data_IF_481854993235
#
_entry.id   IF_481854993235
#
_cell.length_a   1.000
_cell.length_b   1.000
_cell.length_c   1.000
_cell.angle_alpha   90.00
_cell.angle_beta   90.00
_cell.angle_gamma   90.00
#
_symmetry.space_group_name_H-M   'P 1'
#
loop_
_entity.id
_entity.type
_entity.pdbx_description
1 polymer ?
#
# COMPACT_ATOMS: atom_id res chain seq x y z
N UNK A 1 19.47 2.68 -2.47
CA UNK A 1 18.29 1.88 -3.26
C UNK A 1 17.71 1.37 -1.95
N UNK A 2 15.90 1.34 -2.00
CA UNK A 2 14.94 0.43 -1.27
C UNK A 2 15.27 -0.61 -0.53
N UNK A 3 15.49 -1.63 -2.01
CA UNK A 3 15.67 -3.37 -1.95
C UNK A 3 17.18 -3.40 -1.08
N UNK A 4 18.39 -2.56 -1.32
CA UNK A 4 19.44 -2.74 -1.03
C UNK A 4 19.78 -2.97 0.12
N UNK A 5 18.92 -1.78 0.79
CA UNK A 5 19.47 -1.18 2.08
C UNK A 5 18.39 -1.74 2.96
N UNK A 6 17.41 -2.09 2.41
CA UNK A 6 16.36 -2.53 3.56
C UNK A 6 16.07 -3.12 5.07
N UNK A 7 17.26 -4.31 4.81
CA UNK A 7 17.87 -4.69 6.03
C UNK A 7 18.88 -3.41 7.20
N UNK A 8 19.10 -2.80 5.95
CA UNK A 8 19.73 -1.63 7.82
C UNK A 8 19.34 0.01 7.61
N UNK A 9 18.12 0.20 6.82
CA UNK A 9 17.60 1.60 6.76
C UNK A 9 15.72 1.13 6.98
N UNK A 10 15.49 1.24 7.91
CA UNK A 10 14.21 1.57 7.78
C UNK A 10 13.34 2.70 6.90
N UNK A 11 12.39 2.06 5.84
CA UNK A 11 11.87 3.47 5.62
C UNK A 11 10.42 2.76 4.31
N UNK A 12 9.48 3.64 4.33
CA UNK A 12 8.35 3.52 3.95
C UNK A 12 8.20 4.22 2.80
N UNK A 13 7.31 3.96 2.15
CA UNK A 13 7.59 4.32 0.05
C UNK A 13 5.86 4.75 0.10
N UNK A 14 5.50 5.99 -0.57
CA UNK A 14 4.47 6.54 -0.41
C UNK A 14 4.12 7.11 -2.37
N UNK A 15 3.44 6.33 -3.33
CA UNK A 15 3.31 6.24 -4.54
C UNK A 15 2.48 6.78 -4.25
N UNK A 16 2.28 8.02 -5.14
CA UNK A 16 1.41 8.78 -5.87
C UNK A 16 1.02 9.19 -7.16
N UNK A 17 -0.08 9.33 -7.96
CA UNK A 17 0.19 9.85 -9.54
C UNK A 17 -1.24 9.16 -9.86
N UNK A 18 -1.40 9.91 -11.57
CA UNK A 18 -2.12 9.82 -12.46
C UNK A 18 -2.41 7.86 -12.58
N UNK A 19 -3.60 7.29 -12.69
CA UNK A 19 -4.17 5.89 -13.00
C UNK A 19 -2.83 5.85 -13.89
N UNK A 20 -2.10 4.24 -14.58
CA UNK A 20 -1.23 3.50 -15.40
C UNK A 20 -0.02 3.93 -15.03
N UNK A 21 0.47 4.92 -14.34
CA UNK A 21 1.86 5.38 -14.18
C UNK A 21 2.83 4.15 -13.37
N UNK A 22 2.42 2.79 -13.54
CA UNK A 22 3.26 1.64 -13.26
C UNK A 22 3.13 1.85 -11.38
N UNK A 23 2.36 1.95 -10.53
CA UNK A 23 2.94 2.41 -9.22
C UNK A 23 2.61 1.20 -9.00
N UNK A 24 1.44 0.00 -8.99
CA UNK A 24 1.21 -1.14 -8.52
C UNK A 24 2.31 -2.40 -9.20
N UNK A 25 2.79 -2.11 -10.38
CA UNK A 25 3.75 -2.66 -10.97
C UNK A 25 5.39 -2.50 -10.30
N UNK A 26 5.59 -1.61 -10.00
CA UNK A 26 6.60 -1.34 -8.97
C UNK A 26 6.82 -1.48 -7.57
N UNK A 27 5.25 -1.41 -6.91
CA UNK A 27 5.63 -2.16 -5.68
C UNK A 27 5.78 -3.92 -5.72
N UNK A 28 5.01 -4.81 -6.87
CA UNK A 28 5.26 -5.80 -7.40
C UNK A 28 6.95 -6.07 -7.56
N UNK A 29 7.50 -5.50 -7.96
CA UNK A 29 8.87 -5.88 -8.18
C UNK A 29 9.79 -5.56 -6.52
N UNK A 30 9.10 -5.05 -6.07
CA UNK A 30 10.12 -4.65 -5.11
C UNK A 30 9.62 -6.18 -4.13
N UNK A 31 7.89 -6.35 -3.96
CA UNK A 31 7.53 -7.42 -3.25
C UNK A 31 8.70 -8.37 -3.43
N UNK A 32 8.70 -8.95 -4.84
CA UNK A 32 9.31 -10.18 -5.64
C UNK A 32 10.98 -10.26 -5.57
N UNK A 33 11.64 -9.16 -5.23
CA UNK A 33 12.97 -8.77 -5.19
C UNK A 33 12.99 -9.31 -3.37
N UNK A 34 12.54 -8.83 -2.58
CA UNK A 34 11.86 -9.02 -1.00
C UNK A 34 12.22 -10.43 -0.41
N UNK A 35 11.09 -11.12 -1.25
CA UNK A 35 10.65 -12.54 -1.55
C UNK A 35 12.02 -13.55 -1.48
N UNK A 36 12.67 -12.97 -2.30
CA UNK A 36 13.92 -13.66 -2.82
C UNK A 36 14.61 -13.41 -2.07
N UNK A 37 15.14 -12.64 -1.57
CA UNK A 37 16.08 -12.15 -0.14
C UNK A 37 15.31 -12.87 0.88
N UNK A 38 14.21 -13.52 1.41
CA UNK A 38 13.91 -14.36 2.41
C UNK A 38 13.23 -13.01 3.54
N UNK A 39 12.63 -12.23 3.13
CA UNK A 39 11.93 -11.34 3.59
C UNK A 39 10.39 -11.98 3.63
N UNK A 40 9.65 -11.58 4.63
CA UNK A 40 7.55 -11.52 4.87
C UNK A 40 7.20 -10.42 3.80
N UNK A 41 6.49 -10.68 3.29
CA UNK A 41 5.75 -9.64 2.59
C UNK A 41 4.42 -10.19 2.08
N UNK A 42 3.51 -9.25 2.79
CA UNK A 42 2.11 -9.24 2.66
C UNK A 42 1.40 -8.00 1.66
N UNK A 43 0.95 -8.24 0.19
CA UNK A 43 0.68 -7.57 -0.34
C UNK A 43 -1.76 -7.28 -0.78
N UNK A 44 -1.64 -6.72 -0.65
CA UNK A 44 -3.28 -6.10 -0.40
C UNK A 44 -3.56 -5.37 -1.12
N UNK A 45 -4.88 -4.88 -2.01
CA UNK A 45 -5.49 -3.80 -2.01
C UNK A 45 -6.04 -2.81 -1.13
N UNK A 46 -6.01 -1.87 -0.84
CA UNK A 46 -7.02 -1.34 0.06
C UNK A 46 -8.01 -1.67 0.60
N UNK A 47 -9.33 -2.33 -0.23
CA UNK A 47 -10.19 -2.74 -0.37
C UNK A 47 -10.18 -4.00 0.79
N UNK A 48 -9.42 -5.05 -0.58
CA UNK A 48 -9.36 -6.47 0.46
C UNK A 48 -8.65 -6.13 1.84
N UNK A 49 -7.35 -5.11 2.17
CA UNK A 49 -7.50 -4.98 3.49
C UNK A 49 -7.86 -4.69 4.90
N UNK A 50 -9.12 -3.54 4.35
CA UNK A 50 -9.59 -2.84 5.35
C UNK A 50 -11.29 -3.85 5.11
N UNK A 51 -11.60 -4.62 4.33
CA UNK A 51 -12.75 -5.43 3.98
C UNK A 51 -12.13 -6.76 5.58
N UNK A 52 -10.96 -7.29 5.04
CA UNK A 52 -10.23 -8.34 6.33
C UNK A 52 -10.79 -7.63 7.61
N UNK A 53 -9.87 -6.19 7.52
CA UNK A 53 -9.95 -5.75 8.86
C UNK A 53 -11.53 -5.98 9.64
N UNK A 54 -12.67 -4.97 8.86
CA UNK A 54 -13.93 -4.78 9.11
C UNK A 54 -14.49 -6.63 9.46
N UNK A 55 -13.95 -7.44 8.74
CA UNK A 55 -14.45 -9.24 9.25
C UNK A 55 -14.14 -9.17 10.72
N UNK A 56 -12.51 -9.03 10.55
CA UNK A 56 -12.15 -9.24 12.34
C UNK A 56 -12.43 -8.46 13.18
N UNK A 57 -12.73 -7.23 13.12
CA UNK A 57 -13.55 -6.36 13.84
C UNK A 57 -14.50 -6.97 14.55
N UNK A 58 -15.41 -7.03 13.44
CA UNK A 58 -17.27 -7.04 13.62
C UNK A 58 -17.74 -8.58 13.41
N UNK A 59 -17.23 -9.45 13.15
CA UNK A 59 -17.47 -10.75 12.75
C UNK A 59 -16.93 -11.71 13.78
N UNK A 60 -17.48 -12.43 15.11
CA UNK A 60 -17.05 -12.99 15.89
C UNK A 60 -16.70 -14.36 15.48
N UNK A 61 -17.16 -14.84 14.42
CA UNK A 61 -16.78 -16.34 13.43
C UNK A 61 -15.40 -16.15 12.93
N UNK A 62 -15.39 -15.12 12.07
CA UNK A 62 -13.93 -14.14 11.14
C UNK A 62 -12.58 -14.36 12.25
N UNK A 63 -13.00 -13.76 13.04
CA UNK A 63 -11.89 -13.23 14.03
C UNK A 63 -11.32 -14.35 14.87
N UNK A 64 -11.47 -15.39 15.22
CA UNK A 64 -10.51 -16.57 15.58
C UNK A 64 -9.42 -17.09 14.20
N UNK A 65 -10.47 -17.36 13.08
CA UNK A 65 -9.97 -17.30 11.72
C UNK A 65 -8.74 -16.84 11.17
N UNK A 66 -9.10 -15.30 11.42
CA UNK A 66 -8.05 -14.19 10.91
C UNK A 66 -7.12 -13.87 11.74
N UNK A 67 -7.02 -14.68 13.08
CA UNK A 67 -6.15 -13.71 14.66
C UNK A 67 -4.74 -13.83 14.18
N UNK A 68 -4.46 -14.82 13.18
CA UNK A 68 -3.31 -15.34 12.94
C UNK A 68 -2.53 -13.93 11.43
N UNK A 69 -3.36 -14.04 10.78
CA UNK A 69 -3.56 -12.91 9.42
C UNK A 69 -3.67 -11.74 9.88
N UNK A 70 -4.19 -11.32 11.42
CA UNK A 70 -4.12 -9.95 11.97
C UNK A 70 -2.67 -9.32 12.41
N UNK A 71 -2.35 -10.73 12.88
CA UNK A 71 -0.82 -10.34 13.71
C UNK A 71 -0.11 -10.12 12.85
N UNK A 72 -0.02 -10.70 11.25
CA UNK A 72 0.68 -10.83 10.34
C UNK A 72 1.01 -9.32 9.68
N UNK A 73 -0.20 -8.83 9.46
CA UNK A 73 -0.15 -7.51 8.73
C UNK A 73 0.75 -6.70 10.13
N UNK A 74 0.63 -6.66 11.14
CA UNK A 74 1.58 -5.49 11.93
C UNK A 74 3.44 -6.27 12.08
N UNK A 75 3.43 -7.49 12.07
CA UNK A 75 4.48 -8.24 12.01
C UNK A 75 5.59 -8.31 10.83
N UNK A 76 4.83 -8.57 9.49
CA UNK A 76 5.69 -8.97 8.43
C UNK A 76 6.42 -7.51 8.01
N UNK A 77 7.90 -8.15 7.22
CA UNK A 77 8.88 -7.33 7.03
C UNK A 77 8.75 -5.97 5.97
N UNK A 78 7.31 -6.57 4.71
CA UNK A 78 6.45 -5.34 4.17
C UNK A 78 5.66 -5.63 4.17
N UNK A 79 4.67 -4.12 4.14
CA UNK A 79 3.04 -4.86 4.17
C UNK A 79 3.21 -3.36 2.70
N UNK A 80 2.02 -3.75 1.54
CA UNK A 80 1.88 -3.19 0.87
C UNK A 80 0.68 -3.14 0.45
N UNK A 81 0.28 -1.68 0.75
CA UNK A 81 -1.48 -1.26 0.77
C UNK A 81 -1.78 -0.85 -0.77
N UNK A 82 -2.18 -0.95 -1.95
CA UNK A 82 -2.02 -0.98 -3.15
C UNK A 82 -3.42 -0.17 -3.43
N UNK A 83 -3.63 0.78 -4.32
CA UNK A 83 -4.99 1.25 -4.41
C UNK A 83 -5.80 2.16 -3.69
N UNK A 84 -4.99 2.27 -2.65
CA UNK A 84 -5.87 3.41 -1.69
C UNK A 84 -6.75 4.02 -2.57
N UNK A 85 -7.80 4.56 -1.96
CA UNK A 85 -8.88 5.82 -2.12
C UNK A 85 -10.07 4.77 -2.91
N UNK A 86 -9.91 3.73 -3.27
CA UNK A 86 -10.71 2.73 -4.18
C UNK A 86 -11.56 2.64 -2.92
N UNK A 87 -11.60 1.88 -1.85
CA UNK A 87 -12.59 1.83 -0.85
C UNK A 87 -13.55 2.60 -0.40
N UNK A 88 -14.48 2.32 -0.22
CA UNK A 88 -14.76 3.71 0.57
C UNK A 88 -14.73 3.74 1.91
N UNK A 89 -15.20 5.00 2.09
CA UNK A 89 -14.15 5.69 2.91
C UNK A 89 -15.43 5.81 4.50
N UNK A 90 -15.16 5.68 5.51
CA UNK A 90 -15.54 5.88 6.65
C UNK A 90 -14.66 6.10 7.74
N UNK A 91 -15.62 6.51 8.48
CA UNK A 91 -14.31 7.00 10.37
C UNK A 91 -13.27 5.01 10.90
N UNK A 92 -14.37 4.13 10.63
CA UNK A 92 -13.62 2.91 10.93
C UNK A 92 -12.54 2.97 9.88
N UNK A 93 -12.73 3.25 8.62
CA UNK A 93 -11.27 2.79 7.53
C UNK A 93 -10.14 3.71 7.80
N UNK A 94 -10.18 5.01 8.07
CA UNK A 94 -9.27 6.36 8.35
C UNK A 94 -9.25 6.06 9.81
N UNK A 95 -9.20 5.39 11.00
CA UNK A 95 -9.30 4.84 12.22
C UNK A 95 -8.07 3.56 11.85
N UNK A 96 -8.75 2.85 11.41
CA UNK A 96 -7.97 1.15 11.12
C UNK A 96 -6.36 1.87 9.89
N UNK A 97 -6.56 2.62 9.10
CA UNK A 97 -5.23 2.96 8.55
C UNK A 97 -4.27 3.65 9.27
N UNK A 98 -5.06 4.86 10.04
CA UNK A 98 -3.99 5.24 10.68
C UNK A 98 -3.07 4.45 11.99
N UNK A 99 -4.05 3.67 12.68
CA UNK A 99 -3.45 2.36 13.65
C UNK A 99 -2.13 1.74 13.19
N UNK A 100 -2.98 1.07 12.19
CA UNK A 100 -1.97 -0.04 11.22
C UNK A 100 -0.86 0.89 10.26
N UNK A 101 -0.53 2.42 10.14
CA UNK A 101 0.59 2.81 9.73
C UNK A 101 1.09 3.40 11.41
N UNK A 102 0.78 3.79 11.85
CA UNK A 102 1.21 4.23 13.53
C UNK A 102 2.31 2.71 13.68
N UNK A 103 1.08 1.13 14.05
CA UNK A 103 1.89 0.05 14.73
C UNK A 103 3.29 -0.32 13.93
N UNK A 104 2.66 -0.28 12.44
CA UNK A 104 4.08 -0.73 11.54
C UNK A 104 5.31 0.29 11.83
N UNK A 105 4.95 1.35 12.14
CA UNK A 105 6.28 2.44 12.26
C UNK A 105 6.69 2.41 13.68
N UNK A 106 6.27 2.13 14.81
CA UNK A 106 6.68 1.69 16.33
C UNK A 106 7.26 1.02 16.07
N UNK A 107 7.13 0.11 15.09
CA UNK A 107 7.53 -1.50 15.00
C UNK A 107 8.76 -1.90 14.03
N UNK A 108 9.03 -0.29 13.44
CA UNK A 108 9.98 -0.28 12.32
C UNK A 108 9.95 -1.39 11.25
N UNK A 109 8.98 -1.68 10.86
CA UNK A 109 8.62 -2.46 9.64
C UNK A 109 7.77 -1.63 8.58
N UNK A 110 8.59 -2.05 7.49
CA UNK A 110 8.36 -1.21 5.78
C UNK A 110 7.13 -1.00 5.81
N UNK A 111 6.81 -0.27 4.98
CA UNK A 111 5.31 0.10 4.07
C UNK A 111 4.88 0.51 3.09
N UNK A 112 4.78 0.24 2.09
CA UNK A 112 4.77 0.79 0.58
C UNK A 112 3.22 1.12 0.59
N UNK A 113 2.54 1.85 0.49
CA UNK A 113 1.28 2.75 -0.33
C UNK A 113 1.24 3.53 -1.55
N UNK A 114 0.40 2.79 -2.01
CA UNK A 114 0.14 3.40 -3.30
C UNK A 114 -1.20 4.07 -3.70
N UNK A 115 -1.45 5.04 -4.15
CA UNK A 115 -2.86 5.80 -4.79
C UNK A 115 -2.79 6.33 -5.53
N UNK A 116 -4.12 6.69 -6.86
CA UNK A 116 -4.64 7.91 -7.69
C UNK A 116 -4.83 9.05 -7.17
N UNK A 117 -4.83 8.87 -5.58
CA UNK A 117 -4.86 10.18 -5.04
C UNK A 117 -3.85 11.22 -5.18
N UNK A 118 -3.94 12.71 -5.62
CA UNK A 118 -3.53 13.68 -4.99
C UNK A 118 -3.27 13.70 -3.30
N UNK A 119 -1.95 14.42 -2.63
CA UNK A 119 -2.17 14.81 -1.70
C UNK A 119 -3.15 15.52 -0.97
N UNK A 120 -3.87 16.23 -1.17
CA UNK A 120 -4.73 16.86 -1.46
C UNK A 120 -6.30 15.91 -1.22
N UNK A 121 -6.26 15.42 -2.12
CA UNK A 121 -7.52 14.42 -1.83
C UNK A 121 -7.46 13.40 -0.77
N UNK A 122 -6.11 13.01 -0.68
CA UNK A 122 -5.70 11.73 0.22
C UNK A 122 -5.89 12.37 1.78
N UNK A 123 -6.04 14.23 2.45
CA UNK A 123 -5.93 14.65 3.14
C UNK A 123 -7.50 15.12 3.62
N UNK A 124 -8.08 14.98 2.42
CA UNK A 124 -9.79 15.05 2.58
C UNK A 124 -10.43 13.84 2.87
N UNK A 125 -10.15 12.71 2.16
CA UNK A 125 -10.37 11.37 2.40
C UNK A 125 -10.08 10.72 4.07
N UNK A 126 -8.90 11.07 3.93
CA UNK A 126 -8.21 9.81 5.49
C UNK A 126 -8.25 11.05 6.70
N UNK A 127 -8.38 11.90 6.69
CA UNK A 127 -8.42 12.94 7.95
C UNK A 127 -6.48 13.38 8.13
N UNK A 128 -6.54 14.53 8.71
CA UNK A 128 -5.45 15.16 8.80
C UNK A 128 -3.76 14.72 9.82
N UNK A 129 -4.44 13.33 10.26
CA UNK A 129 -3.96 12.38 11.35
C UNK A 129 -3.11 11.50 10.21
N UNK A 130 -3.90 11.08 9.51
CA UNK A 130 -3.17 10.14 8.59
C UNK A 130 -2.53 10.77 7.59
N UNK A 131 -2.77 11.83 7.24
CA UNK A 131 -2.28 12.93 5.74
C UNK A 131 -0.63 13.26 7.10
N UNK A 132 -0.85 13.57 7.78
CA UNK A 132 0.35 13.66 8.77
C UNK A 132 1.46 13.18 9.12
N UNK A 133 0.99 11.41 9.50
CA UNK A 133 1.50 10.58 9.35
C UNK A 133 2.36 10.50 8.02
N UNK A 134 1.61 10.36 7.02
CA UNK A 134 2.22 9.88 5.43
C UNK A 134 2.92 10.60 5.52
N UNK A 135 2.90 11.91 5.13
CA UNK A 135 3.78 13.01 5.10
C UNK A 135 5.30 13.40 6.03
N UNK A 136 5.23 12.88 7.31
CA UNK A 136 6.40 12.71 8.18
C UNK A 136 7.25 11.28 8.13
N UNK A 137 6.68 10.32 7.46
CA UNK A 137 7.29 9.03 7.76
C UNK A 137 7.68 8.44 6.73
N UNK A 138 7.33 8.41 5.27
CA UNK A 138 6.82 8.49 4.18
C UNK A 138 7.52 9.00 2.98
N UNK A 139 8.67 8.71 2.29
CA UNK A 139 9.27 9.10 1.50
C UNK A 139 8.36 9.21 0.11
N UNK A 140 7.95 10.42 -0.18
CA UNK A 140 6.95 10.55 -1.27
C UNK A 140 7.48 10.40 -2.53
N UNK A 141 7.04 9.85 -3.42
CA UNK A 141 7.17 9.15 -4.97
C UNK A 141 6.30 9.19 -5.54
N UNK A 142 6.01 10.81 -6.43
CA UNK A 142 4.98 11.06 -7.49
C UNK A 142 5.86 10.34 -8.74
N UNK A 143 4.76 9.33 -9.25
CA UNK A 143 4.83 8.59 -10.39
C UNK A 143 4.01 9.45 -11.44
N UNK A 144 4.67 10.19 -12.61
CA UNK A 144 4.47 10.94 -13.73
C UNK A 144 4.41 9.97 -14.96
N UNK A 145 3.45 10.14 -15.96
CA UNK A 145 3.87 9.80 -17.51
C UNK A 145 2.42 9.47 -18.43
N UNK A 146 3.13 8.96 -19.04
CA UNK A 146 1.93 8.27 -19.98
C UNK A 146 1.18 7.20 -19.49
N UNK A 147 0.10 6.55 -19.86
CA UNK A 147 -0.82 5.23 -19.04
C UNK A 147 0.05 4.12 -19.59
N UNK A 148 0.85 3.44 -19.21
CA UNK A 148 1.59 2.59 -20.07
C UNK A 148 0.25 1.26 -20.35
N UNK A 149 -0.75 1.27 -19.97
CA UNK A 149 -1.69 0.11 -20.32
C UNK A 149 -2.11 0.71 -21.49
N UNK A 150 -2.33 2.03 -21.58
CA UNK A 150 -2.55 2.48 -23.25
C UNK A 150 -1.59 2.62 -24.29
N UNK A 151 -0.63 2.80 -23.75
CA UNK A 151 0.68 2.30 -24.69
C UNK A 151 0.94 1.25 -25.33
N UNK A 152 1.01 0.05 -24.22
CA UNK A 152 1.29 -1.58 -24.43
C UNK A 152 -0.27 -1.71 -25.62
N UNK A 153 -1.18 -1.31 -25.99
CA UNK A 153 -2.38 -1.49 -26.30
C UNK A 153 -2.20 -1.14 -28.14
N UNK A 154 -1.82 0.31 -27.96
CA UNK A 154 -1.38 0.87 -29.19
C UNK A 154 0.20 0.31 -29.87
N UNK A 155 1.07 -0.44 -29.29
CA UNK A 155 2.20 -1.00 -29.96
C UNK A 155 1.59 -2.35 -30.13
N UNK A 156 0.83 -3.15 -29.69
CA UNK A 156 0.43 -4.66 -30.29
C UNK A 156 -0.80 -4.72 -31.39
N UNK A 157 -1.44 -3.16 -31.58
CA UNK A 157 -2.42 -3.19 -32.77
C UNK A 157 -1.74 -1.85 -33.54
N UNK A 158 -0.18 -2.21 -33.72
CA UNK A 158 0.78 -1.19 -34.64
C UNK A 158 1.34 -2.61 -35.42
N UNK A 159 1.51 -3.71 -34.87
CA UNK A 159 2.33 -5.13 -34.95
C UNK A 159 1.25 -6.27 -35.82
N UNK A 160 -0.02 -5.88 -35.39
CA UNK A 160 -0.90 -6.58 -35.89
C UNK A 160 -1.60 -5.67 -37.97
N UNK A 161 -0.91 -4.86 -38.33
CA UNK A 161 -1.04 -4.32 -39.28
C UNK A 161 0.22 -3.92 -39.85
#
# INVERSE_FOLDING_TARGET
NFVQNFKQDYHNLFFYGTVGTGKSFLSGCIASELLQTGHSVIYFSASGLFDTLARYAFDSRAKEALSGFYEDIYNCDLLIIDDLGTEMTNTFVASQLFSCLNERHLRQKATIISTNLSLEELRDRYSDRVFSRITSHYDLCKLTGPDIRMCKKRMQNASDN
#
